data_IF_519924668820
#
_entry.id   IF_519924668820
#
_cell.length_a   1.000
_cell.length_b   1.000
_cell.length_c   1.000
_cell.angle_alpha   90.00
_cell.angle_beta   90.00
_cell.angle_gamma   90.00
#
_symmetry.space_group_name_H-M   'P 1'
#
loop_
_entity.id
_entity.type
_entity.pdbx_description
1 polymer ?
#
# COMPACT_ATOMS: atom_id res chain seq x y z
N UNK A 1 42.06 -21.81 6.64
CA UNK A 1 40.32 -21.86 7.27
C UNK A 1 39.54 -22.16 6.42
N UNK A 2 39.31 -23.41 5.86
CA UNK A 2 37.95 -23.52 5.21
C UNK A 2 36.75 -23.85 5.92
N UNK A 3 36.17 -22.80 5.31
CA UNK A 3 34.47 -22.33 5.88
C UNK A 3 34.36 -24.22 5.49
N UNK A 4 33.30 -24.79 6.92
CA UNK A 4 32.62 -26.05 6.59
C UNK A 4 31.33 -26.27 6.33
N UNK A 5 30.60 -26.69 5.63
CA UNK A 5 29.30 -26.48 5.13
C UNK A 5 28.10 -26.29 6.29
N UNK A 6 28.69 -26.54 7.39
CA UNK A 6 27.29 -26.44 8.69
C UNK A 6 27.24 -24.53 9.22
N UNK A 7 28.95 -24.21 9.58
CA UNK A 7 29.42 -22.82 10.01
C UNK A 7 28.53 -21.86 8.55
N UNK A 8 29.19 -22.06 7.20
CA UNK A 8 28.50 -21.38 6.15
C UNK A 8 26.64 -21.10 6.19
N UNK A 9 26.17 -22.70 6.39
CA UNK A 9 24.83 -22.64 6.65
C UNK A 9 24.13 -21.80 7.68
N UNK A 10 25.03 -21.79 8.74
CA UNK A 10 24.19 -20.59 10.23
C UNK A 10 24.44 -19.54 9.70
N UNK A 11 25.39 -18.82 8.84
CA UNK A 11 26.04 -17.32 8.88
C UNK A 11 24.57 -17.35 7.84
N UNK A 12 23.95 -17.81 6.86
CA UNK A 12 23.13 -17.64 6.22
C UNK A 12 21.97 -17.40 6.58
N UNK A 13 21.64 -18.37 7.73
CA UNK A 13 20.03 -18.61 8.60
C UNK A 13 20.26 -17.10 9.05
N UNK A 14 21.13 -16.83 9.74
CA UNK A 14 20.84 -15.37 10.73
C UNK A 14 20.75 -13.90 9.61
N UNK A 15 21.64 -13.93 8.78
CA UNK A 15 21.65 -12.96 7.59
C UNK A 15 19.84 -13.35 7.07
N UNK A 16 19.54 -14.28 6.70
CA UNK A 16 18.36 -14.40 5.93
C UNK A 16 17.23 -13.97 6.93
N UNK A 17 17.05 -14.76 7.83
CA UNK A 17 16.65 -14.70 8.98
C UNK A 17 16.42 -12.84 9.64
N UNK A 18 17.54 -12.33 10.02
CA UNK A 18 17.71 -10.99 10.21
C UNK A 18 17.09 -9.82 9.20
N UNK A 19 17.64 -10.02 7.78
CA UNK A 19 16.87 -9.12 7.09
C UNK A 19 15.24 -10.09 6.67
N UNK A 20 14.79 -10.90 6.62
CA UNK A 20 13.62 -11.56 6.17
C UNK A 20 12.51 -10.91 7.12
N UNK A 21 12.91 -11.07 9.09
CA UNK A 21 11.81 -10.20 9.68
C UNK A 21 11.94 -8.90 10.03
N UNK A 22 12.85 -8.06 9.45
CA UNK A 22 13.30 -6.20 9.44
C UNK A 22 12.05 -5.97 8.38
N UNK A 23 12.09 -7.30 7.33
CA UNK A 23 11.20 -6.86 6.28
C UNK A 23 9.93 -6.76 6.48
N UNK A 24 9.97 -7.87 7.40
CA UNK A 24 8.10 -8.11 7.32
C UNK A 24 7.19 -7.18 8.23
N UNK A 25 8.34 -6.94 9.83
CA UNK A 25 7.59 -6.09 10.63
C UNK A 25 7.82 -4.65 10.21
N UNK A 26 8.71 -4.18 9.14
CA UNK A 26 8.37 -3.34 7.84
C UNK A 26 7.46 -3.03 7.98
N UNK A 27 6.86 -4.25 6.99
CA UNK A 27 5.46 -3.96 6.08
C UNK A 27 4.33 -3.97 7.24
N UNK A 28 4.49 -4.91 7.72
CA UNK A 28 3.22 -4.50 8.50
C UNK A 28 2.91 -3.55 9.55
N UNK A 29 4.11 -2.84 10.01
CA UNK A 29 4.04 -1.73 10.62
C UNK A 29 3.51 -0.57 10.14
N UNK A 30 3.64 -0.14 8.76
CA UNK A 30 3.24 0.65 7.76
C UNK A 30 1.88 0.32 7.07
N UNK A 31 1.34 -0.93 7.06
CA UNK A 31 0.17 -1.49 7.20
C UNK A 31 0.05 -1.17 5.34
N UNK A 32 1.19 -1.45 4.67
CA UNK A 32 1.23 -1.81 3.47
C UNK A 32 0.18 -2.56 2.42
N UNK A 33 -0.27 -2.64 1.77
CA UNK A 33 -0.80 -2.67 0.31
C UNK A 33 -0.74 -3.44 -0.49
N UNK A 34 -1.25 -4.42 -1.15
CA UNK A 34 -1.12 -4.72 -2.40
C UNK A 34 0.83 -5.36 -2.65
N UNK A 35 1.90 -5.36 -3.07
CA UNK A 35 2.96 -5.53 -3.18
C UNK A 35 3.66 -5.63 -2.38
N UNK A 36 3.78 -5.00 -1.80
CA UNK A 36 4.34 -5.35 -0.11
C UNK A 36 4.28 -6.70 0.32
N UNK A 37 2.93 -7.03 0.37
CA UNK A 37 2.14 -8.41 1.41
C UNK A 37 3.17 -9.36 0.15
N UNK A 38 3.48 -9.52 -0.87
CA UNK A 38 3.44 -10.55 -1.78
C UNK A 38 5.27 -11.01 -1.65
N UNK A 39 5.91 -9.64 -1.30
CA UNK A 39 7.35 -9.56 -0.93
C UNK A 39 7.57 -10.35 -0.14
N UNK A 40 6.85 -9.99 1.16
CA UNK A 40 6.67 -10.52 2.86
C UNK A 40 6.74 -11.80 2.44
N UNK A 41 5.87 -12.36 1.85
CA UNK A 41 5.67 -13.67 1.83
C UNK A 41 7.10 -14.39 0.35
N UNK A 42 7.81 -13.46 -0.02
CA UNK A 42 8.90 -13.81 -0.66
C UNK A 42 10.39 -14.41 0.34
N UNK A 43 9.93 -13.20 1.49
CA UNK A 43 11.19 -13.32 2.27
C UNK A 43 10.74 -14.34 3.68
N UNK A 44 9.69 -14.53 4.03
CA UNK A 44 8.88 -16.02 4.60
C UNK A 44 9.56 -16.92 4.12
N UNK A 45 9.10 -16.92 2.51
CA UNK A 45 9.32 -18.43 1.91
C UNK A 45 11.28 -18.63 1.98
N UNK A 46 11.88 -17.74 1.54
CA UNK A 46 13.67 -17.28 1.88
C UNK A 46 13.96 -18.33 3.29
N UNK A 47 13.11 -17.40 4.43
CA UNK A 47 13.48 -17.57 5.59
C UNK A 47 12.88 -19.62 5.59
N UNK A 48 12.25 -20.03 5.48
CA UNK A 48 11.70 -21.17 5.35
C UNK A 48 12.56 -22.18 4.77
N UNK A 49 12.91 -21.94 3.59
CA UNK A 49 14.36 -22.58 2.98
C UNK A 49 15.41 -22.79 3.61
N UNK A 50 15.69 -21.75 4.52
CA UNK A 50 17.18 -21.54 4.70
C UNK A 50 17.04 -22.74 6.02
N UNK A 51 15.95 -22.65 6.25
CA UNK A 51 15.87 -23.55 7.76
C UNK A 51 15.63 -24.68 7.35
N UNK A 52 14.98 -25.30 6.34
CA UNK A 52 14.71 -26.87 5.62
C UNK A 52 16.39 -26.91 5.23
N UNK A 53 17.10 -26.00 4.33
CA UNK A 53 18.76 -26.57 4.38
C UNK A 53 19.39 -26.58 5.59
N UNK A 54 19.25 -25.71 6.71
CA UNK A 54 20.03 -25.84 7.90
C UNK A 54 19.38 -27.34 8.91
N UNK A 55 18.39 -27.57 8.70
CA UNK A 55 17.55 -29.05 8.87
C UNK A 55 18.78 -29.95 8.25
N UNK A 56 18.44 -29.82 6.80
CA UNK A 56 19.35 -31.15 6.74
C UNK A 56 20.78 -31.51 6.43
N UNK A 57 21.22 -30.01 6.35
CA UNK A 57 22.88 -30.12 7.04
C UNK A 57 22.88 -30.76 8.32
N UNK A 58 22.08 -30.17 9.08
CA UNK A 58 22.18 -30.80 10.74
C UNK A 58 21.95 -32.31 10.98
N UNK A 59 21.05 -33.08 9.81
CA UNK A 59 20.57 -34.52 10.36
C UNK A 59 20.82 -35.49 9.09
N UNK A 60 21.53 -34.68 7.97
CA UNK A 60 22.12 -35.66 7.51
C UNK A 60 21.28 -36.24 6.40
N UNK A 61 19.89 -36.03 6.43
CA UNK A 61 18.87 -36.93 5.94
C UNK A 61 18.36 -35.96 4.48
N UNK A 62 19.19 -36.34 3.68
CA UNK A 62 17.96 -36.06 1.95
C UNK A 62 16.78 -36.34 2.20
N UNK A 63 15.97 -35.60 1.62
CA UNK A 63 14.39 -35.79 1.91
C UNK A 63 13.66 -34.54 1.97
N UNK A 64 12.60 -35.00 3.03
CA UNK A 64 11.36 -33.86 2.71
C UNK A 64 11.89 -32.42 3.29
N UNK A 65 13.21 -32.14 4.00
CA UNK A 65 13.65 -31.00 4.82
C UNK A 65 14.07 -30.46 3.06
N UNK A 66 15.05 -31.28 2.32
CA UNK A 66 15.19 -30.77 0.62
C UNK A 66 14.11 -30.41 -0.06
N UNK A 67 13.28 -31.35 -0.28
CA UNK A 67 11.77 -30.63 -1.14
C UNK A 67 11.16 -29.69 -0.48
N UNK A 68 11.18 -29.63 0.39
CA UNK A 68 10.42 -28.38 0.91
C UNK A 68 11.33 -27.22 0.70
N UNK A 69 12.53 -27.10 1.26
CA UNK A 69 13.75 -26.13 1.10
C UNK A 69 13.55 -25.58 -0.62
N UNK A 70 13.51 -26.57 -1.63
CA UNK A 70 13.94 -26.27 -2.90
C UNK A 70 12.44 -25.25 -3.24
N UNK A 71 11.07 -26.13 -2.81
CA UNK A 71 10.17 -25.75 -3.42
C UNK A 71 9.87 -24.34 -2.33
N UNK A 72 10.50 -24.22 -1.44
CA UNK A 72 10.11 -22.65 -0.88
C UNK A 72 11.15 -21.42 -1.54
N UNK A 73 12.36 -22.24 -2.10
CA UNK A 73 13.32 -21.58 -2.77
C UNK A 73 12.54 -20.80 -4.21
N UNK A 74 12.08 -21.80 -4.99
CA UNK A 74 11.06 -21.08 -5.82
C UNK A 74 10.09 -20.40 -5.95
N UNK A 75 9.05 -20.51 -4.40
CA UNK A 75 8.39 -19.49 -4.22
C UNK A 75 8.59 -17.91 -3.86
N UNK A 76 10.05 -18.27 -3.03
CA UNK A 76 10.31 -16.91 -2.46
C UNK A 76 10.94 -16.14 -3.92
N UNK A 77 11.58 -16.55 -4.83
CA UNK A 77 12.15 -16.03 -6.14
C UNK A 77 10.77 -15.51 -6.68
N UNK A 78 9.83 -16.41 -7.09
CA UNK A 78 8.27 -16.07 -7.93
C UNK A 78 7.54 -14.97 -7.11
N UNK A 79 7.44 -15.44 -5.78
CA UNK A 79 6.75 -14.14 -5.30
C UNK A 79 7.78 -12.52 -5.00
N UNK A 80 8.75 -12.31 -5.53
CA UNK A 80 9.56 -11.33 -5.77
C UNK A 80 9.29 -10.44 -7.23
N UNK A 81 8.98 -11.88 -8.86
CA UNK A 81 8.51 -11.23 -9.64
C UNK A 81 6.54 -10.94 -9.52
N UNK A 82 6.23 -12.01 -9.11
CA UNK A 82 4.68 -11.29 -8.63
C UNK A 82 4.33 -10.03 -8.23
N UNK A 83 5.13 -10.11 -6.91
CA UNK A 83 5.40 -8.64 -6.53
C UNK A 83 5.43 -7.27 -7.53
N UNK A 84 6.47 -7.92 -8.45
CA UNK A 84 6.86 -6.58 -9.29
C UNK A 84 6.06 -6.59 -10.39
N UNK A 85 5.33 -7.78 -10.44
CA UNK A 85 3.88 -7.29 -11.38
C UNK A 85 3.09 -6.45 -11.26
N UNK A 86 2.64 -7.28 -9.66
CA UNK A 86 1.36 -6.45 -8.76
C UNK A 86 1.35 -4.89 -8.36
N UNK A 87 3.47 -4.45 -8.10
CA UNK A 87 3.12 -3.35 -8.31
C UNK A 87 3.11 -2.24 -9.53
N UNK A 88 3.06 -3.21 -10.44
CA UNK A 88 2.78 -2.70 -12.26
C UNK A 88 1.64 -2.71 -12.81
N UNK A 89 0.60 -2.93 -11.73
CA UNK A 89 -0.83 -2.83 -11.92
C UNK A 89 -1.32 -4.37 -12.78
N UNK A 90 -0.38 -5.25 -12.92
CA UNK A 90 -0.84 -6.20 -14.12
C UNK A 90 -1.82 -7.51 -13.22
N UNK A 91 -2.12 -7.79 -13.99
CA UNK A 91 -3.21 -9.54 -13.95
C UNK A 91 -2.14 -10.23 -13.01
N UNK A 92 -2.40 -11.11 -11.73
CA UNK A 92 -1.49 -11.97 -10.79
C UNK A 92 -1.97 -13.20 -11.11
N UNK A 93 -3.05 -13.84 -11.70
CA UNK A 93 -3.49 -15.41 -12.00
C UNK A 93 -2.60 -16.13 -12.41
N UNK A 94 -2.20 -15.52 -13.91
CA UNK A 94 -1.54 -16.83 -14.45
C UNK A 94 -0.19 -16.45 -14.15
N UNK A 95 0.61 -15.42 -13.39
CA UNK A 95 1.49 -15.60 -12.53
C UNK A 95 1.70 -16.26 -11.75
N UNK A 96 0.63 -16.18 -10.28
CA UNK A 96 0.77 -17.10 -9.40
C UNK A 96 0.68 -18.77 -10.27
N UNK A 97 0.05 -18.87 -11.20
CA UNK A 97 -0.18 -20.08 -11.48
C UNK A 97 1.41 -20.72 -11.76
N UNK A 98 1.43 -20.37 -12.71
CA UNK A 98 2.86 -20.17 -12.97
C UNK A 98 4.17 -20.45 -12.08
N UNK A 99 4.13 -19.56 -10.40
CA UNK A 99 5.16 -19.89 -9.38
C UNK A 99 4.35 -20.98 -8.68
N UNK A 100 3.16 -21.16 -8.21
CA UNK A 100 2.66 -22.49 -8.08
C UNK A 100 3.31 -24.01 -8.63
N UNK A 101 2.87 -24.13 -10.09
CA UNK A 101 3.50 -25.11 -11.05
C UNK A 101 5.35 -25.20 -10.81
N UNK A 102 6.04 -24.27 -10.79
CA UNK A 102 6.87 -24.38 -10.90
C UNK A 102 7.88 -24.88 -8.86
N UNK A 103 6.73 -24.38 -8.65
CA UNK A 103 7.26 -24.74 -6.84
C UNK A 103 7.15 -26.31 -6.86
N UNK A 104 6.05 -26.05 -7.13
CA UNK A 104 5.18 -27.95 -7.52
C UNK A 104 6.26 -29.05 -8.08
N UNK A 105 6.84 -28.31 -9.45
CA UNK A 105 7.78 -29.17 -10.09
C UNK A 105 8.70 -29.35 -9.46
N UNK A 106 8.97 -28.49 -8.91
CA UNK A 106 11.07 -28.75 -7.68
C UNK A 106 10.50 -29.72 -6.65
N UNK A 107 9.61 -29.68 -6.14
CA UNK A 107 9.03 -30.35 -5.24
C UNK A 107 9.03 -31.76 -5.36
N UNK A 108 8.32 -32.54 -6.38
CA UNK A 108 8.30 -33.26 -6.98
C UNK A 108 9.49 -33.96 -7.30
N UNK A 109 9.80 -33.41 -8.37
CA UNK A 109 11.66 -34.01 -8.67
C UNK A 109 12.54 -34.19 -7.91
N UNK A 110 12.63 -33.51 -6.59
CA UNK A 110 13.12 -34.06 -5.29
C UNK A 110 12.38 -35.23 -4.90
N UNK A 111 11.42 -35.37 -4.48
CA UNK A 111 10.52 -36.31 -4.28
C UNK A 111 10.97 -37.93 -4.87
N UNK A 112 10.97 -38.01 -6.56
CA UNK A 112 11.14 -38.31 -7.50
C UNK A 112 12.38 -38.90 -7.49
N UNK A 113 13.34 -38.00 -6.85
CA UNK A 113 14.88 -38.21 -7.49
C UNK A 113 15.35 -39.26 -5.65
N UNK A 114 14.28 -39.71 -4.97
CA UNK A 114 14.19 -40.03 -3.64
C UNK A 114 15.43 -40.18 -2.91
N UNK A 115 15.67 -41.10 -2.11
CA UNK A 115 16.88 -41.27 -0.98
C UNK A 115 18.60 -41.25 -1.73
N UNK A 116 18.28 -42.03 -3.08
CA UNK A 116 19.22 -42.16 -4.03
C UNK A 116 19.86 -40.78 -4.54
N UNK A 117 19.30 -39.49 -4.70
CA UNK A 117 19.21 -38.26 -5.34
C UNK A 117 20.21 -37.53 -4.69
N UNK A 118 20.51 -38.13 -3.99
CA UNK A 118 21.61 -37.42 -2.37
C UNK A 118 21.34 -35.64 -2.70
N UNK A 119 22.30 -35.23 -1.77
CA UNK A 119 22.16 -33.50 -1.88
C UNK A 119 22.00 -32.60 -2.62
N UNK A 120 21.87 -33.36 -4.10
CA UNK A 120 21.44 -32.83 -5.57
C UNK A 120 20.02 -33.07 -6.02
N UNK A 121 19.20 -34.05 -5.13
CA UNK A 121 17.74 -34.05 -5.21
C UNK A 121 16.93 -33.28 -6.04
N UNK A 122 16.34 -33.16 -7.65
CA UNK A 122 15.71 -31.87 -7.76
C UNK A 122 16.14 -30.63 -8.38
N UNK A 123 17.68 -30.40 -8.27
CA UNK A 123 18.29 -29.39 -7.95
C UNK A 123 18.59 -28.97 -9.43
N UNK A 124 17.97 -29.62 -10.55
CA UNK A 124 18.18 -29.12 -11.89
C UNK A 124 16.89 -28.14 -11.96
N UNK A 125 15.77 -28.54 -11.82
CA UNK A 125 14.23 -28.07 -11.95
C UNK A 125 14.32 -26.80 -11.18
N UNK A 126 14.98 -26.93 -10.11
CA UNK A 126 15.18 -25.81 -8.89
C UNK A 126 15.82 -24.87 -9.68
N UNK A 127 17.28 -24.90 -10.13
CA UNK A 127 17.97 -23.77 -10.67
C UNK A 127 17.29 -23.21 -11.79
N UNK A 128 17.02 -24.24 -12.43
CA UNK A 128 15.70 -23.39 -14.13
C UNK A 128 14.80 -22.87 -13.77
N UNK A 129 14.23 -23.25 -12.90
CA UNK A 129 12.84 -22.10 -11.94
C UNK A 129 13.48 -20.93 -11.87
N UNK A 130 14.28 -21.26 -10.83
CA UNK A 130 15.34 -19.89 -10.13
C UNK A 130 15.92 -18.61 -11.32
N UNK A 131 16.27 -19.68 -12.53
CA UNK A 131 17.63 -18.92 -13.37
C UNK A 131 15.85 -17.97 -14.01
N UNK A 132 14.88 -18.68 -14.32
CA UNK A 132 13.50 -17.98 -15.15
C UNK A 132 12.80 -17.05 -14.59
N UNK A 133 12.70 -17.39 -13.22
CA UNK A 133 11.53 -16.67 -12.06
C UNK A 133 12.40 -15.22 -12.03
N UNK A 134 13.65 -15.31 -11.63
CA UNK A 134 14.48 -14.42 -11.33
C UNK A 134 14.53 -13.38 -12.56
N UNK A 135 14.97 -13.70 -13.36
CA UNK A 135 15.10 -13.06 -15.07
C UNK A 135 14.05 -12.64 -15.62
N UNK A 136 12.57 -12.94 -14.92
CA UNK A 136 11.48 -12.31 -15.36
C UNK A 136 11.23 -11.22 -14.27
N UNK A 137 11.28 -11.59 -13.19
CA UNK A 137 11.26 -10.72 -12.39
C UNK A 137 12.57 -9.03 -12.62
N UNK A 138 13.64 -9.59 -13.20
CA UNK A 138 15.38 -8.14 -13.49
C UNK A 138 14.05 -7.16 -14.57
N UNK A 139 13.74 -8.35 -15.62
CA UNK A 139 13.02 -7.57 -16.81
C UNK A 139 11.58 -6.60 -16.17
N UNK A 140 10.67 -7.37 -15.41
CA UNK A 140 9.29 -6.66 -14.96
C UNK A 140 9.69 -5.66 -13.63
N UNK A 141 11.06 -5.60 -13.18
CA UNK A 141 10.97 -4.61 -12.47
C UNK A 141 12.07 -3.23 -13.00
N UNK A 142 12.49 -3.29 -14.65
CA UNK A 142 12.43 -2.26 -15.22
C UNK A 142 11.59 -1.78 -16.28
N UNK A 143 10.27 -2.38 -16.21
CA UNK A 143 8.69 -1.99 -17.13
C UNK A 143 8.01 -1.36 -15.92
N UNK A 144 7.30 -0.55 -16.95
CA UNK A 144 6.12 0.14 -16.46
C UNK A 144 6.19 1.12 -15.41
N UNK A 145 5.91 1.21 -13.94
CA UNK A 145 5.72 2.46 -13.10
C UNK A 145 7.08 2.00 -12.57
N UNK A 146 7.30 0.86 -12.10
CA UNK A 146 8.31 0.50 -11.38
C UNK A 146 9.69 1.02 -11.86
N UNK A 147 9.48 0.86 -13.10
CA UNK A 147 10.89 1.09 -14.15
C UNK A 147 11.38 2.89 -14.26
N UNK A 148 10.42 3.90 -13.28
CA UNK A 148 10.53 4.88 -13.78
C UNK A 148 11.23 5.71 -12.27
N UNK A 149 11.74 4.18 -11.30
CA UNK A 149 12.11 4.88 -9.88
C UNK A 149 13.72 3.67 -10.20
N UNK A 150 14.50 4.91 -10.05
CA UNK A 150 16.31 4.86 -9.50
C UNK A 150 15.95 3.55 -8.56
N UNK A 151 15.05 3.66 -7.66
CA UNK A 151 14.79 2.48 -6.66
C UNK A 151 14.82 0.72 -7.04
N UNK A 152 14.55 1.00 -8.42
CA UNK A 152 14.13 -0.55 -8.65
C UNK A 152 15.77 -0.88 -9.45
N UNK A 153 16.37 -0.46 -9.07
CA UNK A 153 17.81 -0.84 -10.39
C UNK A 153 18.16 -1.94 -9.33
N UNK A 154 18.16 -1.70 -8.36
CA UNK A 154 18.81 -2.74 -6.99
C UNK A 154 18.36 -4.17 -6.80
N UNK A 155 16.79 -3.82 -6.88
CA UNK A 155 16.03 -5.52 -7.31
C UNK A 155 16.30 -5.46 -8.36
N UNK A 156 16.54 -5.09 -9.41
CA UNK A 156 16.56 -5.30 -11.26
C UNK A 156 18.30 -6.07 -11.12
N UNK A 157 19.36 -5.60 -10.22
CA UNK A 157 20.68 -6.04 -10.10
C UNK A 157 20.91 -7.45 -9.27
N UNK A 158 19.88 -7.36 -8.34
CA UNK A 158 19.95 -8.94 -7.60
C UNK A 158 19.16 -10.17 -8.23
N UNK A 159 18.03 -9.67 -9.39
CA UNK A 159 17.35 -10.59 -9.65
C UNK A 159 18.15 -10.75 -11.00
N UNK A 160 18.97 -10.19 -11.87
CA UNK A 160 19.46 -9.97 -12.75
C UNK A 160 20.92 -11.20 -12.62
N UNK A 161 21.54 -10.63 -11.33
CA UNK A 161 22.39 -11.69 -10.74
C UNK A 161 22.38 -12.74 -10.39
N UNK A 162 21.53 -13.20 -9.29
CA UNK A 162 20.60 -14.42 -9.49
C UNK A 162 20.41 -15.20 -10.78
N UNK A 163 19.70 -14.51 -11.36
CA UNK A 163 19.38 -15.26 -12.89
C UNK A 163 20.65 -15.96 -13.07
N UNK A 164 21.48 -14.78 -13.96
CA UNK A 164 22.50 -15.30 -14.48
C UNK A 164 23.68 -16.16 -13.89
N UNK A 165 23.51 -16.29 -12.42
CA UNK A 165 24.07 -17.26 -11.40
C UNK A 165 23.49 -18.86 -11.81
N UNK A 166 22.52 -18.59 -11.53
CA UNK A 166 21.48 -19.58 -11.72
C UNK A 166 21.46 -20.42 -12.78
N UNK A 167 21.89 -19.68 -14.39
CA UNK A 167 21.54 -19.81 -15.52
C UNK A 167 23.05 -20.65 -15.76
N UNK A 168 24.33 -20.05 -15.13
CA UNK A 168 25.70 -20.87 -15.04
C UNK A 168 26.00 -21.71 -14.67
N UNK A 169 24.97 -22.09 -13.64
CA UNK A 169 24.72 -22.85 -12.78
C UNK A 169 24.07 -24.12 -12.65
N UNK A 170 23.02 -23.92 -14.08
CA UNK A 170 22.52 -25.15 -14.58
C UNK A 170 23.12 -25.82 -15.84
N UNK A 171 23.55 -24.74 -16.29
CA UNK A 171 24.74 -25.52 -17.27
C UNK A 171 25.74 -26.15 -17.40
N UNK A 172 26.45 -25.70 -16.19
CA UNK A 172 27.77 -26.15 -15.77
C UNK A 172 27.32 -28.03 -14.83
N UNK A 173 26.50 -27.89 -14.28
CA UNK A 173 25.69 -28.71 -13.39
C UNK A 173 25.45 -30.18 -14.36
N UNK A 174 24.46 -29.15 -15.89
CA UNK A 174 24.14 -30.71 -16.58
C UNK A 174 25.31 -31.19 -17.75
N UNK A 175 26.66 -30.41 -17.66
CA UNK A 175 27.39 -30.72 -18.36
C UNK A 175 28.68 -31.26 -18.03
N UNK A 176 29.01 -30.58 -16.33
CA UNK A 176 30.17 -31.59 -15.49
C UNK A 176 29.34 -32.56 -14.27
N UNK A 177 28.52 -32.33 -14.23
CA UNK A 177 27.48 -33.25 -13.33
C UNK A 177 27.72 -32.53 -11.65
N UNK A 178 27.34 -32.87 -10.59
CA UNK A 178 27.07 -32.71 -9.53
C UNK A 178 28.63 -32.84 -8.39
N UNK A 179 29.30 -33.46 -9.15
CA UNK A 179 30.35 -34.24 -8.43
C UNK A 179 31.63 -33.65 -8.67
N UNK A 180 31.95 -33.05 -9.96
CA UNK A 180 32.57 -32.47 -10.33
C UNK A 180 33.47 -31.42 -9.40
N UNK A 181 34.65 -31.12 -9.47
CA UNK A 181 35.87 -30.60 -8.40
C UNK A 181 35.34 -28.73 -8.92
N UNK A 182 35.11 -28.86 -10.27
CA UNK A 182 34.94 -27.45 -10.48
C UNK A 182 33.52 -26.76 -10.43
N UNK A 183 32.13 -28.00 -10.43
CA UNK A 183 31.39 -27.61 -9.71
C UNK A 183 31.50 -27.29 -8.72
N UNK A 184 31.81 -28.23 -7.68
CA UNK A 184 31.68 -27.71 -6.16
C UNK A 184 32.78 -27.01 -5.69
N UNK A 185 33.59 -26.26 -6.15
CA UNK A 185 34.40 -25.02 -5.83
C UNK A 185 33.87 -23.89 -6.58
N UNK A 186 32.99 -23.42 -7.56
CA UNK A 186 32.37 -22.58 -8.43
C UNK A 186 30.84 -22.12 -7.96
N UNK A 187 30.32 -23.42 -8.14
CA UNK A 187 28.56 -23.25 -8.08
C UNK A 187 28.35 -24.80 -7.47
N UNK A 188 29.07 -25.13 -6.08
CA UNK A 188 28.60 -25.66 -4.93
C UNK A 188 27.65 -24.62 -3.80
N UNK A 189 27.18 -25.57 -2.94
CA UNK A 189 26.34 -25.32 -2.15
C UNK A 189 27.10 -23.85 -1.12
N UNK A 190 28.45 -24.33 -0.85
CA UNK A 190 29.17 -23.26 0.01
C UNK A 190 29.12 -22.09 -1.00
N UNK A 191 29.68 -21.68 -2.19
CA UNK A 191 29.63 -20.30 -2.80
C UNK A 191 28.39 -19.92 -3.10
N UNK A 192 27.55 -20.94 -3.22
CA UNK A 192 26.07 -20.28 -3.45
C UNK A 192 25.16 -19.56 -1.83
N UNK A 193 26.07 -19.98 -0.48
CA UNK A 193 25.53 -19.14 0.42
C UNK A 193 26.07 -18.13 0.85
N UNK A 194 27.70 -18.05 0.24
CA UNK A 194 28.26 -16.59 0.14
C UNK A 194 27.63 -15.48 -0.70
N UNK A 195 27.06 -16.24 -1.88
CA UNK A 195 26.29 -15.22 -3.27
C UNK A 195 25.13 -14.70 -2.10
N UNK A 196 24.29 -15.74 -1.55
CA UNK A 196 23.12 -15.46 -1.08
C UNK A 196 23.09 -14.16 -0.28
N UNK A 197 24.35 -14.28 0.91
CA UNK A 197 24.54 -13.58 1.93
C UNK A 197 24.64 -12.25 1.11
N UNK A 198 25.65 -12.08 0.04
CA UNK A 198 25.80 -10.85 -0.30
C UNK A 198 24.94 -9.92 -1.12
N UNK A 199 23.53 -11.17 -2.19
CA UNK A 199 22.35 -10.63 -2.45
C UNK A 199 21.60 -10.23 -1.57
N UNK A 200 21.22 -10.85 -0.37
CA UNK A 200 20.48 -10.39 0.92
C UNK A 200 20.87 -9.04 1.22
N UNK A 201 22.01 -8.52 1.48
CA UNK A 201 22.61 -7.49 2.38
C UNK A 201 22.62 -6.67 1.18
N UNK A 202 22.77 -6.92 -0.01
CA UNK A 202 22.43 -5.83 -1.13
C UNK A 202 21.17 -5.30 -1.28
N UNK A 203 20.58 -6.16 -1.41
CA UNK A 203 18.83 -5.99 -1.31
C UNK A 203 18.60 -4.74 -0.33
N UNK A 204 18.66 -5.66 0.96
CA UNK A 204 18.53 -5.08 1.94
C UNK A 204 18.91 -3.73 2.59
N UNK A 205 19.92 -3.77 2.18
CA UNK A 205 20.78 -1.96 1.95
C UNK A 205 20.21 -1.35 1.39
N UNK A 206 19.94 -1.87 -0.22
CA UNK A 206 19.31 -0.91 -1.43
C UNK A 206 18.05 -0.69 -0.13
N UNK A 207 16.95 -1.51 -0.48
CA UNK A 207 15.61 -1.36 0.39
C UNK A 207 15.29 -0.15 1.83
N UNK A 208 16.36 0.25 2.31
CA UNK A 208 16.68 0.79 3.40
C UNK A 208 17.41 2.04 2.88
N UNK A 209 18.16 2.43 2.32
CA UNK A 209 18.90 4.00 1.40
C UNK A 209 17.70 4.01 0.86
N UNK A 210 16.78 3.48 0.19
CA UNK A 210 15.87 3.59 -0.64
C UNK A 210 14.35 4.39 0.40
N UNK A 211 14.40 3.43 1.45
CA UNK A 211 13.16 4.00 2.51
C UNK A 211 13.76 5.38 3.36
N UNK A 212 15.08 5.28 3.54
CA UNK A 212 15.82 6.79 3.72
C UNK A 212 15.59 8.26 2.75
N UNK A 213 15.79 7.65 1.41
CA UNK A 213 16.19 8.61 0.34
C UNK A 213 14.43 9.04 0.40
N UNK A 214 13.53 8.03 0.33
CA UNK A 214 12.35 8.04 0.26
C UNK A 214 11.69 9.42 1.56
N UNK A 215 12.19 9.00 2.32
CA UNK A 215 11.70 10.05 3.59
C UNK A 215 11.85 12.09 3.40
N UNK A 216 12.98 12.10 2.36
CA UNK A 216 13.42 13.33 1.74
C UNK A 216 12.86 13.76 0.60
N UNK A 217 11.90 12.31 -0.45
CA UNK A 217 11.46 13.02 -0.95
C UNK A 217 9.98 13.47 -1.24
N UNK A 218 9.51 12.26 -0.31
CA UNK A 218 8.24 12.23 0.00
C UNK A 218 7.31 13.70 0.11
N UNK A 219 8.71 15.00 0.45
CA UNK A 219 7.86 15.86 -0.17
C UNK A 219 7.41 16.74 -1.46
N UNK A 220 7.24 15.88 -2.29
CA UNK A 220 6.57 16.04 -3.55
C UNK A 220 6.12 15.04 -4.63
N UNK A 221 5.36 13.67 -4.10
CA UNK A 221 4.95 13.03 -4.90
C UNK A 221 4.04 12.02 -4.14
N UNK A 222 2.60 12.58 -3.36
CA UNK A 222 1.57 12.03 -2.90
C UNK A 222 0.79 11.24 -3.44
N UNK A 223 1.33 9.68 -3.14
CA UNK A 223 0.25 8.79 -3.26
C UNK A 223 -0.38 8.08 -2.05
N UNK A 224 -1.08 9.29 -1.25
CA UNK A 224 -2.00 8.86 -0.14
C UNK A 224 -3.24 8.03 -0.62
N UNK A 225 -3.74 6.98 -0.46
CA UNK A 225 -5.16 6.62 -0.37
C UNK A 225 -5.78 7.09 0.13
N UNK A 226 -6.56 8.05 -0.61
CA UNK A 226 -7.68 8.53 -0.09
C UNK A 226 -8.43 7.93 0.44
N UNK A 227 -8.67 8.08 1.85
CA UNK A 227 -9.82 7.12 2.27
C UNK A 227 -11.09 7.76 2.19
N UNK A 228 -12.07 7.02 2.48
CA UNK A 228 -13.59 7.36 2.47
C UNK A 228 -14.47 6.12 3.29
N UNK A 229 -15.17 7.30 4.07
CA UNK A 229 -15.86 6.18 4.96
C UNK A 229 -17.17 5.65 4.38
N UNK A 230 -18.20 4.73 4.92
CA UNK A 230 -18.91 3.92 4.69
C UNK A 230 -20.25 4.88 4.04
N UNK A 231 -20.38 6.30 4.06
CA UNK A 231 -21.13 6.95 3.78
C UNK A 231 -20.45 7.90 2.42
N UNK A 232 -19.42 7.27 1.98
CA UNK A 232 -18.44 7.77 0.98
C UNK A 232 -17.87 9.44 0.92
N UNK A 233 -18.11 9.89 2.16
CA UNK A 233 -17.38 11.48 2.55
C UNK A 233 -15.76 10.65 3.05
N UNK A 234 -14.99 11.63 2.27
CA UNK A 234 -13.56 11.70 2.64
C UNK A 234 -13.49 12.37 3.90
N UNK A 235 -12.12 10.92 4.50
CA UNK A 235 -11.46 11.86 5.98
C UNK A 235 -10.88 13.18 6.12
N UNK A 236 -10.71 14.06 6.97
CA UNK A 236 -10.32 15.15 7.21
C UNK A 236 -8.80 15.20 6.48
N UNK A 237 -7.92 14.17 6.24
CA UNK A 237 -6.73 14.32 5.87
C UNK A 237 -6.72 14.53 4.32
N UNK A 238 -7.57 13.07 3.61
CA UNK A 238 -7.79 13.34 2.19
C UNK A 238 -8.55 14.43 1.85
N UNK A 239 -9.37 15.14 2.31
CA UNK A 239 -10.04 16.46 2.12
C UNK A 239 -9.13 17.68 2.15
N UNK A 240 -8.54 17.65 3.10
CA UNK A 240 -7.62 18.88 3.15
C UNK A 240 -6.24 18.92 2.19
N UNK A 241 -6.10 17.28 1.75
CA UNK A 241 -4.94 17.30 0.95
C UNK A 241 -5.59 17.94 -0.16
N UNK A 242 -6.85 17.12 -1.03
CA UNK A 242 -7.86 17.69 -2.39
C UNK A 242 -8.18 18.72 -2.33
N UNK A 243 -8.51 19.32 -1.42
CA UNK A 243 -8.90 20.58 -1.74
C UNK A 243 -7.71 21.53 -1.96
N UNK A 244 -6.47 21.79 -1.01
CA UNK A 244 -5.53 22.30 -1.40
C UNK A 244 -4.76 22.13 -2.30
N UNK A 245 -5.36 20.90 -3.44
CA UNK A 245 -4.41 20.89 -4.67
C UNK A 245 -5.71 21.15 -5.46
N UNK A 246 -6.79 21.80 -5.38
CA UNK A 246 -7.56 22.09 -6.11
C UNK A 246 -7.62 23.96 -5.78
N UNK A 247 -7.32 24.32 -4.64
CA UNK A 247 -7.25 25.87 -4.36
C UNK A 247 -6.09 26.18 -5.16
N UNK A 248 -5.06 25.38 -5.15
CA UNK A 248 -3.01 25.79 -6.04
C UNK A 248 -3.69 25.52 -7.07
N UNK A 249 -4.56 25.08 -8.19
CA UNK A 249 -5.04 24.88 -8.93
C UNK A 249 -5.96 26.42 -9.48
N UNK A 250 -6.79 26.34 -8.82
CA UNK A 250 -7.61 27.53 -8.85
C UNK A 250 -6.77 28.82 -8.74
N UNK A 251 -5.75 29.15 -8.24
CA UNK A 251 -4.88 30.69 -7.65
C UNK A 251 -4.38 30.57 -9.02
N UNK A 252 -3.61 29.40 -9.87
CA UNK A 252 -2.95 29.36 -10.88
C UNK A 252 -3.71 30.16 -12.30
N UNK A 253 -5.01 29.41 -12.38
CA UNK A 253 -6.04 30.54 -13.27
C UNK A 253 -6.69 31.22 -13.21
N UNK A 254 -6.65 31.46 -11.79
CA UNK A 254 -7.55 32.56 -10.87
C UNK A 254 -9.47 32.35 -11.15
N UNK A 255 -9.14 30.90 -11.12
CA UNK A 255 -10.51 30.22 -11.02
C UNK A 255 -11.11 30.23 -9.53
N UNK A 256 -12.68 31.02 -9.30
CA UNK A 256 -13.45 31.12 -8.09
C UNK A 256 -13.74 30.06 -7.45
N UNK A 257 -13.07 29.44 -5.90
CA UNK A 257 -13.50 28.27 -5.36
C UNK A 257 -14.04 28.66 -4.43
N UNK A 258 -15.01 27.87 -3.22
CA UNK A 258 -15.71 27.90 -2.82
C UNK A 258 -16.00 26.77 -1.75
N UNK A 259 -15.89 26.82 -0.30
CA UNK A 259 -16.00 25.56 1.01
C UNK A 259 -17.49 25.54 1.54
N UNK A 260 -18.15 24.97 1.34
CA UNK A 260 -19.47 25.17 2.06
C UNK A 260 -19.38 23.98 3.70
N UNK A 261 -19.44 24.85 4.70
CA UNK A 261 -19.39 23.78 5.82
C UNK A 261 -20.98 23.37 6.24
N UNK A 262 -20.96 22.77 6.24
CA UNK A 262 -22.55 22.19 7.49
C UNK A 262 -22.20 21.42 8.65
N UNK A 263 -22.73 21.74 9.48
CA UNK A 263 -22.33 21.51 11.17
C UNK A 263 -24.01 21.02 11.69
N UNK A 264 -23.82 20.17 12.36
CA UNK A 264 -24.61 20.28 13.36
C UNK A 264 -24.08 20.09 14.66
N UNK A 265 -24.97 21.15 15.78
CA UNK A 265 -24.02 21.85 16.66
C UNK A 265 -24.92 20.95 18.04
N UNK A 266 -25.90 20.21 17.83
CA UNK A 266 -27.00 19.71 19.04
C UNK A 266 -27.30 18.43 19.03
N UNK A 267 -26.12 17.68 18.60
CA UNK A 267 -25.90 16.66 18.12
C UNK A 267 -25.69 15.69 19.92
N UNK A 268 -25.12 16.06 20.93
CA UNK A 268 -24.60 15.63 22.00
C UNK A 268 -25.86 15.79 23.10
N UNK A 269 -26.45 17.13 22.82
CA UNK A 269 -27.55 17.74 23.55
C UNK A 269 -28.94 16.43 23.09
N UNK A 270 -29.05 16.29 21.61
CA UNK A 270 -29.53 15.42 21.42
C UNK A 270 -29.86 14.23 21.65
N UNK A 271 -28.33 13.28 21.78
CA UNK A 271 -28.01 12.20 22.41
C UNK A 271 -28.75 11.98 23.82
N UNK A 272 -28.68 13.14 24.78
CA UNK A 272 -28.75 13.35 26.19
C UNK A 272 -30.51 13.29 26.40
N UNK A 273 -31.03 13.83 25.41
CA UNK A 273 -32.44 13.94 25.43
C UNK A 273 -33.51 12.87 25.46
N UNK A 274 -32.91 13.05 24.06
CA UNK A 274 -33.87 11.68 23.36
C UNK A 274 -33.00 10.06 23.32
N UNK A 275 -31.84 10.04 23.49
CA UNK A 275 -31.50 9.04 23.32
C UNK A 275 -30.52 9.11 22.45
N UNK A 276 -29.56 7.80 22.33
CA UNK A 276 -28.35 7.57 21.40
C UNK A 276 -28.57 7.02 20.51
N UNK A 277 -29.45 6.25 19.90
CA UNK A 277 -29.83 6.10 18.95
C UNK A 277 -30.68 6.41 17.90
N UNK A 278 -31.75 8.00 18.58
CA UNK A 278 -32.31 9.01 18.07
C UNK A 278 -31.37 9.87 17.42
N UNK A 279 -30.00 9.85 18.15
CA UNK A 279 -28.88 10.66 17.57
C UNK A 279 -28.22 10.08 16.81
N UNK A 280 -27.96 8.63 16.65
CA UNK A 280 -27.14 8.19 15.29
C UNK A 280 -28.40 8.15 13.77
N UNK A 281 -29.43 8.00 14.51
CA UNK A 281 -30.41 8.22 12.94
C UNK A 281 -30.18 9.55 12.54
N UNK A 282 -30.13 10.70 13.34
CA UNK A 282 -30.27 12.11 12.96
C UNK A 282 -28.70 12.42 12.40
N UNK A 283 -27.82 11.90 13.02
CA UNK A 283 -26.38 12.12 12.39
C UNK A 283 -25.92 11.24 11.23
N UNK A 284 -26.82 9.90 10.89
CA UNK A 284 -26.24 9.34 9.70
C UNK A 284 -27.57 9.70 8.19
N UNK A 285 -28.97 10.24 8.65
CA UNK A 285 -29.21 10.67 7.64
C UNK A 285 -28.73 12.26 7.71
N UNK A 286 -28.37 13.06 8.48
CA UNK A 286 -27.12 13.96 7.70
C UNK A 286 -26.04 13.88 6.87
N UNK A 287 -25.63 13.05 7.56
CA UNK A 287 -24.52 12.38 6.31
C UNK A 287 -24.24 11.87 5.05
N UNK A 288 -25.75 11.61 5.17
CA UNK A 288 -25.88 10.99 3.62
C UNK A 288 -26.82 11.58 2.60
N UNK A 289 -27.67 12.82 3.82
CA UNK A 289 -28.34 13.85 3.15
C UNK A 289 -27.30 15.13 2.24
N UNK A 290 -26.53 15.31 3.11
CA UNK A 290 -25.32 16.26 2.69
C UNK A 290 -24.56 15.90 1.76
N UNK A 291 -23.98 14.49 1.54
CA UNK A 291 -23.30 14.07 0.64
C UNK A 291 -24.38 14.10 -0.73
N UNK A 292 -25.45 13.37 -0.49
CA UNK A 292 -27.32 12.98 -1.74
C UNK A 292 -26.98 14.65 -2.54
N UNK A 293 -26.91 15.94 -1.59
CA UNK A 293 -27.68 17.26 -2.04
C UNK A 293 -26.05 17.97 -2.41
N UNK A 294 -25.20 17.50 -2.50
CA UNK A 294 -23.73 17.91 -2.93
C UNK A 294 -24.17 18.32 -4.65
N UNK A 295 -23.43 19.30 -5.07
CA UNK A 295 -23.36 19.28 -6.45
C UNK A 295 -21.99 17.37 -7.07
N UNK A 296 -22.17 17.30 -7.98
CA UNK A 296 -22.04 16.01 -8.81
C UNK A 296 -19.97 16.29 -8.74
N UNK A 297 -19.88 17.23 -9.00
CA UNK A 297 -18.41 18.05 -9.00
C UNK A 297 -17.68 18.19 -8.08
N UNK A 298 -18.51 18.40 -6.43
CA UNK A 298 -17.81 19.08 -5.83
C UNK A 298 -17.29 17.41 -4.95
N UNK A 299 -16.09 18.36 -3.84
CA UNK A 299 -15.43 17.21 -3.20
C UNK A 299 -16.01 17.18 -1.73
N UNK A 300 -16.62 16.16 -1.17
CA UNK A 300 -17.28 16.14 0.11
C UNK A 300 -16.83 14.77 1.27
N UNK A 301 -16.29 15.54 2.28
CA UNK A 301 -15.95 15.02 3.21
C UNK A 301 -15.67 15.64 4.59
N UNK A 302 -15.24 15.39 5.98
CA UNK A 302 -15.71 15.52 7.11
C UNK A 302 -14.56 17.08 7.43
N UNK A 303 -15.13 17.61 8.43
CA UNK A 303 -14.31 18.54 8.71
C UNK A 303 -14.41 18.53 10.62
N UNK A 304 -13.70 17.57 11.37
CA UNK A 304 -13.72 17.21 12.68
C UNK A 304 -14.70 16.19 12.47
N UNK A 305 -15.06 15.50 14.38
CA UNK A 305 -16.68 15.61 14.59
C UNK A 305 -17.77 15.80 14.20
N UNK A 306 -18.12 16.91 13.91
CA UNK A 306 -19.46 17.48 13.91
C UNK A 306 -19.85 18.09 12.64
N UNK A 307 -18.95 18.37 11.95
CA UNK A 307 -18.83 19.16 10.53
C UNK A 307 -18.57 18.38 9.36
N UNK A 308 -19.39 18.22 8.24
CA UNK A 308 -19.06 17.88 6.34
C UNK A 308 -18.86 19.35 5.78
N UNK A 309 -17.52 18.94 5.21
CA UNK A 309 -17.21 19.93 3.93
C UNK A 309 -17.64 19.72 2.70
N UNK A 310 -18.09 21.18 2.03
CA UNK A 310 -18.18 20.73 0.82
C UNK A 310 -17.48 21.20 -0.11
N UNK A 311 -16.20 21.07 -1.16
CA UNK A 311 -15.44 22.34 -1.77
C UNK A 311 -16.22 21.98 -3.47
N UNK A 312 -16.60 23.14 -3.95
CA UNK A 312 -16.66 23.29 -5.67
C UNK A 312 -16.33 24.83 -5.98
N UNK A 313 -16.98 24.85 -7.18
CA UNK A 313 -16.02 25.88 -7.90
C UNK A 313 -17.58 26.31 -8.57
N UNK A 314 -18.65 27.25 -7.83
CA UNK A 314 -19.14 28.21 -7.94
C UNK A 314 -18.98 29.38 -9.08
N UNK A 315 -20.69 29.56 -10.14
CA UNK A 315 -20.28 30.46 -11.10
C UNK A 315 -20.70 31.96 -10.59
N UNK A 316 -20.81 31.97 -9.41
CA UNK A 316 -20.37 33.34 -8.32
C UNK A 316 -20.96 32.95 -7.05
N UNK A 317 -21.01 34.28 -6.03
CA UNK A 317 -20.83 33.97 -4.33
C UNK A 317 -22.57 33.50 -4.24
N UNK A 318 -22.94 34.43 -5.14
CA UNK A 318 -24.78 34.29 -5.32
C UNK A 318 -24.82 32.79 -5.50
N UNK A 319 -24.28 32.15 -6.49
CA UNK A 319 -24.38 31.06 -6.99
C UNK A 319 -23.75 29.53 -5.49
N UNK A 320 -22.46 29.67 -4.98
CA UNK A 320 -22.72 29.09 -3.68
C UNK A 320 -23.68 29.38 -2.63
N UNK A 321 -24.09 30.54 -2.53
CA UNK A 321 -25.55 30.78 -1.32
C UNK A 321 -26.52 30.00 -1.77
N UNK A 322 -26.79 29.76 -3.19
CA UNK A 322 -28.04 29.01 -3.70
C UNK A 322 -27.86 27.73 -3.43
N UNK A 323 -26.69 26.97 -3.76
CA UNK A 323 -26.21 25.22 -3.59
C UNK A 323 -26.43 25.61 -2.47
N UNK A 324 -25.86 26.22 -1.27
CA UNK A 324 -25.53 25.77 0.50
C UNK A 324 -27.32 26.16 1.04
N UNK A 325 -27.87 27.14 0.57
CA UNK A 325 -29.44 27.10 1.15
C UNK A 325 -30.02 25.80 0.47
N UNK A 326 -29.77 25.43 -0.67
CA UNK A 326 -30.57 24.33 -0.92
C UNK A 326 -30.15 23.04 -0.37
N UNK A 327 -29.34 23.04 -0.02
CA UNK A 327 -28.73 21.63 1.00
C UNK A 327 -28.99 21.96 1.98
N UNK A 328 -28.91 23.10 2.85
CA UNK A 328 -29.74 23.57 4.16
C UNK A 328 -31.20 22.81 3.97
N UNK A 329 -31.76 23.43 3.31
CA UNK A 329 -33.15 23.25 3.09
C UNK A 329 -33.82 21.76 2.81
N UNK A 330 -33.19 20.89 1.90
CA UNK A 330 -33.58 19.78 1.66
C UNK A 330 -32.88 18.80 2.98
N UNK A 331 -31.75 18.99 4.04
CA UNK A 331 -31.75 18.28 5.06
C UNK A 331 -32.61 18.43 6.09
N UNK A 332 -33.52 19.90 6.14
CA UNK A 332 -34.47 20.01 6.94
C UNK A 332 -35.88 19.28 6.78
N UNK A 333 -36.02 19.13 5.27
CA UNK A 333 -36.79 18.27 4.84
C UNK A 333 -37.07 16.89 5.17
N UNK A 334 -35.18 16.15 4.89
CA UNK A 334 -35.25 15.15 5.57
C UNK A 334 -35.25 14.38 6.68
N UNK A 335 -35.32 15.52 7.54
CA UNK A 335 -35.15 15.05 8.83
C UNK A 335 -36.89 15.04 9.51
N UNK A 336 -37.53 15.96 8.76
CA UNK A 336 -39.29 15.95 8.99
C UNK A 336 -39.58 14.99 8.57
N UNK A 337 -38.80 13.84 7.31
CA UNK A 337 -39.47 12.91 7.20
C UNK A 337 -39.12 11.75 7.99
N UNK A 338 -38.05 11.90 8.56
CA UNK A 338 -38.12 10.93 9.51
C UNK A 338 -38.93 10.71 10.44
N UNK A 339 -39.72 11.43 10.76
CA UNK A 339 -40.76 11.49 12.17
C UNK A 339 -40.09 11.60 12.93
N UNK A 340 -38.37 12.34 13.52
CA UNK A 340 -38.02 12.55 14.57
C UNK A 340 -38.88 13.88 15.54
N UNK A 341 -39.03 13.25 16.83
CA UNK A 341 -39.61 13.85 17.86
C UNK A 341 -38.82 15.55 17.77
N UNK A 342 -37.41 15.73 17.16
CA UNK A 342 -36.51 16.97 17.21
C UNK A 342 -36.35 17.33 15.87
N UNK A 343 -36.30 18.88 15.66
CA UNK A 343 -35.63 19.25 14.70
C UNK A 343 -34.05 19.64 14.94
N UNK A 344 -33.06 19.09 14.37
CA UNK A 344 -31.43 19.52 14.80
C UNK A 344 -31.76 20.99 14.19
N UNK A 345 -30.40 21.67 14.46
CA UNK A 345 -29.83 23.19 14.41
C UNK A 345 -28.49 22.99 13.72
N UNK A 346 -29.34 23.15 12.24
CA UNK A 346 -27.87 22.85 11.23
C UNK A 346 -27.71 24.50 11.33
N UNK A 347 -26.04 24.49 11.15
CA UNK A 347 -24.98 25.81 10.84
C UNK A 347 -24.48 25.40 9.75
N UNK A 348 -24.70 26.07 8.47
CA UNK A 348 -24.16 26.33 6.91
C UNK A 348 -23.76 27.77 6.87
N UNK A 349 -22.05 27.61 7.02
CA UNK A 349 -20.91 28.89 6.52
C UNK A 349 -20.51 28.29 4.91
N UNK A 350 -20.55 29.95 4.49
CA UNK A 350 -19.74 29.69 3.22
C UNK A 350 -18.52 30.38 3.15
N UNK A 351 -16.98 30.09 2.58
CA UNK A 351 -15.97 30.79 2.13
C UNK A 351 -15.90 30.52 0.55
N UNK A 352 -15.38 31.58 0.09
CA UNK A 352 -15.08 31.91 -1.56
C UNK A 352 -13.68 32.26 -1.46
N UNK A 353 -13.12 32.60 -2.41
CA UNK A 353 -11.82 32.42 -2.66
C UNK A 353 -11.45 33.94 -2.97
N UNK A 354 -12.89 34.77 -3.25
CA UNK A 354 -12.52 36.37 -4.00
C UNK A 354 -12.63 36.98 -2.59
N UNK A 355 -12.99 36.37 -1.21
CA UNK A 355 -12.87 37.09 0.08
C UNK A 355 -11.59 36.82 1.04
N UNK A 356 -11.40 35.92 0.55
CA UNK A 356 -10.67 34.78 2.25
C UNK A 356 -9.03 34.10 1.30
N UNK A 357 -9.04 35.14 -0.17
CA UNK A 357 -8.05 34.17 -1.02
C UNK A 357 -8.24 32.87 -1.18
N UNK A 358 -7.01 32.00 -1.46
CA UNK A 358 -6.98 30.97 -2.46
C UNK A 358 -6.22 29.90 -1.50
N UNK A 359 -5.56 30.27 -0.09
CA UNK A 359 -5.09 29.67 0.94
C UNK A 359 -6.16 28.32 1.69
N UNK A 360 -6.01 27.26 1.64
CA UNK A 360 -7.30 26.03 1.58
C UNK A 360 -7.29 25.83 3.54
N UNK A 361 -6.57 26.57 4.08
CA UNK A 361 -6.67 26.11 5.62
C UNK A 361 -7.77 27.62 6.07
N UNK A 362 -7.30 28.69 5.19
CA UNK A 362 -7.91 30.09 5.72
C UNK A 362 -8.96 29.76 5.17
N UNK A 363 -9.69 29.45 3.64
CA UNK A 363 -10.84 29.21 3.64
C UNK A 363 -12.02 28.23 4.68
N UNK A 364 -11.06 26.77 5.04
CA UNK A 364 -11.98 25.89 5.69
C UNK A 364 -12.42 26.77 6.91
N UNK A 365 -11.28 27.44 7.48
CA UNK A 365 -11.41 28.02 8.98
C UNK A 365 -12.47 28.67 8.70
N UNK A 366 -12.64 30.03 7.96
CA UNK A 366 -13.47 30.89 7.67
C UNK A 366 -14.98 30.18 7.19
N UNK A 367 -14.89 29.46 6.87
CA UNK A 367 -16.11 28.35 6.74
C UNK A 367 -16.97 28.04 7.43
N UNK A 368 -16.27 27.35 8.88
CA UNK A 368 -16.57 26.61 9.84
C UNK A 368 -16.90 28.01 10.79
N UNK A 369 -15.84 29.20 10.66
CA UNK A 369 -16.62 30.27 11.74
C UNK A 369 -17.97 30.27 11.10
N UNK A 370 -18.18 30.42 9.85
CA UNK A 370 -19.58 31.15 9.68
C UNK A 370 -20.73 30.25 9.57
N UNK A 371 -20.37 28.67 9.84
CA UNK A 371 -21.40 27.73 10.17
C UNK A 371 -21.79 27.75 11.43
N UNK A 372 -20.82 28.34 12.66
CA UNK A 372 -20.79 27.89 13.88
C UNK A 372 -21.63 29.41 14.39
N UNK A 373 -21.49 30.87 13.48
CA UNK A 373 -22.40 32.09 14.26
C UNK A 373 -23.70 31.42 13.30
N UNK A 374 -23.75 31.28 11.99
CA UNK A 374 -25.06 30.18 11.49
C UNK A 374 -25.75 29.80 12.81
N UNK A 375 -25.32 28.86 13.30
CA UNK A 375 -26.79 28.05 13.84
C UNK A 375 -26.60 28.81 15.23
N UNK A 376 -26.14 29.97 15.55
CA UNK A 376 -26.28 30.69 16.53
C UNK A 376 -27.14 32.16 16.33
N UNK A 377 -27.63 31.90 15.05
CA UNK A 377 -28.30 32.97 14.49
C UNK A 377 -29.57 33.09 14.38
N UNK A 378 -30.48 33.15 15.03
CA UNK A 378 -32.26 33.62 14.45
C UNK A 378 -32.84 33.70 13.26
N UNK A 379 -32.01 34.38 12.57
CA UNK A 379 -32.23 35.23 11.26
C UNK A 379 -31.35 34.81 10.14
N UNK A 380 -30.57 34.19 10.15
CA UNK A 380 -29.16 33.60 9.03
C UNK A 380 -29.05 31.97 9.56
N UNK A 381 -29.71 31.39 8.08
CA UNK A 381 -29.81 30.00 7.88
C UNK A 381 -28.35 29.80 7.25
N UNK A 382 -27.77 30.55 6.53
CA UNK A 382 -26.90 30.83 5.77
C UNK A 382 -26.11 31.79 5.74
N UNK A 383 -24.49 31.57 6.40
CA UNK A 383 -23.50 32.92 6.15
C UNK A 383 -22.62 32.60 5.12
N UNK A 384 -21.90 33.57 4.70
CA UNK A 384 -20.83 33.73 4.27
C UNK A 384 -19.64 34.55 4.64
N UNK A 385 -18.33 33.75 5.02
CA UNK A 385 -17.50 34.27 5.80
C UNK A 385 -17.15 35.76 5.20
N UNK A 386 -16.72 36.95 6.42
CA UNK A 386 -16.55 37.77 5.66
C UNK A 386 -17.76 39.13 5.08
N UNK A 387 -19.02 38.63 5.09
CA UNK A 387 -19.75 39.39 4.93
C UNK A 387 -20.29 39.84 6.48
N UNK A 388 -20.57 40.95 6.54
CA UNK A 388 -20.58 41.80 8.29
C UNK A 388 -22.25 42.10 8.01
#
# INVERSE_FOLDING_TARGET
MVFDMFSISICTAVVVVVAGVQFVLDTVLRRDTGAGRIWSLAFIAAILTTLCYLAWVASGEAGLAIAIGNASFVVGTGCLWVGSRSYNGRSLKVSAWIVAGSAAAAFIATLVAGPDGGDWAGALVMFIALAVLAGLGAVESRRAAMGRSASTVALTLVLGAQSLYYVARSIVFALLGPTDEFFLTWFGSITTSFLTIILTIVAVVSMSVLRSGQARLRGRGDSTTLLLDSDGLYDDESFAKLFGDLTHRAAAFSERIAVISVRLVDLPQIATAFGTVEAQDIAHAWRVGTRRYAPTSAIVGHAGSTGIVIALQPSSIGDARRVASRIHRRLLDDFGSIGTSVVPVLGVGIAVSDIAGYDSEALLTAANDAAVRSASSPDASVMIAGAV
#
